data_IF_453996381060
#
_entry.id   IF_453996381060
#
_cell.length_a   1.000
_cell.length_b   1.000
_cell.length_c   1.000
_cell.angle_alpha   90.00
_cell.angle_beta   90.00
_cell.angle_gamma   90.00
#
_symmetry.space_group_name_H-M   'P 1'
#
loop_
_entity.id
_entity.type
_entity.pdbx_description
1 polymer ?
#
# COMPACT_ATOMS: atom_id res chain seq x y z
N UNK A 1 41.87 10.85 -9.08
CA UNK A 1 41.06 9.96 -9.35
C UNK A 1 40.32 10.09 -8.00
N UNK A 2 39.05 10.39 -7.77
CA UNK A 2 37.59 10.40 -6.78
C UNK A 2 37.91 9.07 -5.89
N UNK A 3 38.60 9.06 -5.01
CA UNK A 3 38.17 7.84 -3.57
C UNK A 3 36.58 7.97 -3.45
N UNK A 4 36.04 7.00 -2.71
CA UNK A 4 34.54 6.48 -2.68
C UNK A 4 34.90 6.73 -0.96
N UNK A 5 33.47 7.35 -1.21
CA UNK A 5 33.18 7.65 0.66
C UNK A 5 32.91 6.45 1.50
N UNK A 6 32.82 5.17 0.72
CA UNK A 6 32.29 3.84 1.06
C UNK A 6 32.23 3.15 0.13
N UNK A 7 32.92 1.43 0.13
CA UNK A 7 32.71 0.65 -0.43
C UNK A 7 32.31 -0.54 0.36
N UNK A 8 31.26 -1.57 -0.04
CA UNK A 8 30.50 -2.98 0.40
C UNK A 8 32.06 -3.42 -0.34
N UNK A 9 32.38 -4.64 1.43
CA UNK A 9 32.94 -5.54 1.14
C UNK A 9 32.50 -6.91 0.15
N UNK A 10 33.11 -7.84 -0.35
CA UNK A 10 32.55 -8.65 -1.35
C UNK A 10 31.86 -9.59 -0.95
N UNK A 11 32.05 -9.56 0.39
CA UNK A 11 30.38 -10.63 1.18
C UNK A 11 30.05 -10.17 1.17
N UNK A 12 29.36 -8.87 1.56
CA UNK A 12 28.27 -8.00 1.29
C UNK A 12 27.44 -8.31 0.00
N UNK A 13 28.54 -7.67 -0.94
CA UNK A 13 28.08 -8.17 -2.27
C UNK A 13 26.96 -9.62 -2.42
N UNK A 14 28.47 -9.76 -2.51
CA UNK A 14 27.20 -11.96 -3.18
C UNK A 14 26.39 -12.25 -1.66
N UNK A 15 26.14 -11.71 -0.48
CA UNK A 15 24.81 -11.85 0.31
C UNK A 15 23.76 -11.34 -0.21
N UNK A 16 23.77 -10.30 -1.27
CA UNK A 16 22.86 -8.99 -1.67
C UNK A 16 21.85 -10.16 -2.37
N UNK A 17 20.45 -10.00 -2.22
CA UNK A 17 19.13 -10.28 -2.99
C UNK A 17 19.67 -9.52 -4.63
N UNK A 18 20.05 -8.37 -4.85
CA UNK A 18 20.44 -8.06 -6.14
C UNK A 18 21.60 -9.20 -6.95
N UNK A 19 22.25 -9.37 -5.94
CA UNK A 19 23.75 -10.32 -6.78
C UNK A 19 22.87 -11.99 -6.96
N UNK A 20 22.03 -12.40 -6.59
CA UNK A 20 21.25 -13.49 -6.17
C UNK A 20 20.00 -13.44 -7.50
N UNK A 21 19.55 -12.03 -7.94
CA UNK A 21 18.86 -11.80 -8.87
C UNK A 21 19.75 -11.57 -10.23
N UNK A 22 20.63 -11.06 -10.26
CA UNK A 22 21.87 -11.34 -10.75
C UNK A 22 22.43 -12.24 -11.54
N UNK A 23 22.86 -13.45 -10.64
CA UNK A 23 23.13 -15.18 -10.85
C UNK A 23 21.86 -15.53 -11.76
N UNK A 24 20.89 -15.83 -11.34
CA UNK A 24 19.86 -15.90 -11.93
C UNK A 24 19.54 -15.54 -12.50
N UNK A 25 19.47 -14.08 -13.85
CA UNK A 25 19.58 -13.71 -15.22
C UNK A 25 20.90 -14.28 -15.66
N UNK A 26 22.13 -14.39 -15.07
CA UNK A 26 23.30 -15.15 -15.81
C UNK A 26 23.41 -16.48 -15.99
N UNK A 27 22.62 -17.58 -15.04
CA UNK A 27 22.22 -18.63 -15.40
C UNK A 27 21.46 -19.09 -16.69
N UNK A 28 20.08 -17.96 -16.71
CA UNK A 28 19.14 -18.14 -17.18
C UNK A 28 19.17 -17.72 -18.51
N UNK A 29 19.92 -16.18 -19.51
CA UNK A 29 20.14 -16.03 -20.14
C UNK A 29 21.60 -16.26 -20.69
N UNK A 30 22.37 -16.63 -20.31
CA UNK A 30 23.63 -17.17 -20.66
C UNK A 30 24.75 -15.97 -20.47
N UNK A 31 24.52 -14.95 -19.53
CA UNK A 31 24.67 -13.45 -19.29
C UNK A 31 26.64 -13.97 -18.44
N UNK A 32 27.12 -12.95 -18.41
CA UNK A 32 28.20 -12.96 -17.99
C UNK A 32 28.81 -11.42 -16.72
N UNK A 33 27.19 -10.94 -16.33
CA UNK A 33 27.59 -9.52 -15.59
C UNK A 33 28.32 -10.30 -14.17
N UNK A 34 29.41 -9.10 -14.05
CA UNK A 34 29.53 -8.82 -12.93
C UNK A 34 29.73 -7.85 -12.07
N UNK A 35 28.94 -6.87 -12.26
CA UNK A 35 28.21 -5.91 -11.45
C UNK A 35 27.56 -5.75 -12.00
N UNK A 36 26.31 -4.44 -10.89
CA UNK A 36 25.23 -4.22 -11.25
C UNK A 36 24.37 -3.28 -12.50
N UNK A 37 25.91 -2.87 -13.00
CA UNK A 37 26.25 -1.78 -14.66
C UNK A 37 26.10 -2.92 -15.66
N UNK A 38 26.44 -3.94 -15.66
CA UNK A 38 26.27 -4.90 -16.89
C UNK A 38 24.62 -5.55 -16.23
N UNK A 39 23.72 -5.57 -15.59
CA UNK A 39 22.80 -6.24 -15.02
C UNK A 39 21.45 -5.04 -15.70
N UNK A 40 21.92 -4.13 -15.60
CA UNK A 40 20.96 -2.53 -15.35
C UNK A 40 21.06 -2.35 -16.94
N UNK A 41 21.76 -2.18 -18.03
CA UNK A 41 22.01 -2.36 -19.25
C UNK A 41 20.92 -3.02 -19.93
N UNK A 42 21.38 -4.45 -19.20
CA UNK A 42 20.74 -5.89 -20.15
C UNK A 42 19.21 -5.61 -19.38
N UNK A 43 18.71 -5.07 -18.38
CA UNK A 43 17.26 -5.10 -17.88
C UNK A 43 16.74 -4.01 -18.74
N UNK A 44 17.49 -3.08 -19.35
CA UNK A 44 16.24 -1.91 -20.30
C UNK A 44 16.42 -2.18 -21.65
N UNK A 45 17.77 -3.10 -22.00
CA UNK A 45 17.70 -3.55 -23.74
C UNK A 45 16.57 -4.86 -23.82
N UNK A 46 16.09 -5.57 -22.49
CA UNK A 46 15.46 -6.89 -22.88
C UNK A 46 14.40 -6.50 -21.41
N UNK A 47 13.16 -5.93 -21.99
CA UNK A 47 12.46 -5.80 -20.83
C UNK A 47 11.47 -7.07 -20.66
N UNK A 48 10.70 -7.36 -21.37
CA UNK A 48 10.78 -8.54 -21.38
C UNK A 48 10.94 -9.65 -20.39
N UNK A 49 12.22 -10.08 -20.64
CA UNK A 49 12.64 -10.99 -20.04
C UNK A 49 13.05 -10.73 -18.44
N UNK A 50 13.25 -9.50 -18.54
CA UNK A 50 13.61 -8.54 -17.38
C UNK A 50 12.56 -8.94 -16.45
N UNK A 51 11.32 -8.38 -16.69
CA UNK A 51 10.19 -8.66 -15.97
C UNK A 51 9.22 -9.80 -15.73
N UNK A 52 9.24 -10.63 -16.90
CA UNK A 52 9.37 -12.10 -16.21
C UNK A 52 9.94 -12.76 -15.50
N UNK A 53 11.46 -12.74 -15.82
CA UNK A 53 12.06 -12.93 -14.59
C UNK A 53 12.27 -12.54 -13.25
N UNK A 54 11.60 -10.83 -13.01
CA UNK A 54 11.36 -10.05 -11.97
C UNK A 54 10.30 -10.67 -11.40
N UNK A 55 8.70 -11.00 -11.89
CA UNK A 55 7.36 -11.63 -11.69
C UNK A 55 7.85 -13.18 -10.63
N UNK A 56 8.88 -14.42 -11.50
CA UNK A 56 9.12 -14.99 -10.80
C UNK A 56 10.25 -15.05 -9.27
N UNK A 57 10.90 -14.36 -9.47
CA UNK A 57 11.95 -13.86 -8.37
C UNK A 57 11.39 -13.16 -6.82
N UNK A 58 10.62 -12.79 -7.34
CA UNK A 58 9.63 -12.03 -6.47
C UNK A 58 8.09 -12.11 -5.82
N UNK A 59 8.61 -13.85 -6.74
CA UNK A 59 7.17 -14.29 -6.12
C UNK A 59 5.80 -14.40 -5.81
N UNK A 60 5.23 -13.48 -7.66
CA UNK A 60 4.21 -12.61 -7.96
C UNK A 60 3.05 -13.96 -7.71
N UNK A 61 1.86 -13.82 -6.45
CA UNK A 61 1.13 -14.45 -6.50
C UNK A 61 -0.03 -14.19 -7.38
N UNK A 62 -0.57 -14.95 -8.32
CA UNK A 62 -1.98 -14.63 -9.61
C UNK A 62 -2.45 -15.60 -9.29
N UNK A 63 -3.91 -15.26 -9.61
CA UNK A 63 -4.75 -16.93 -9.87
C UNK A 63 -4.71 -17.36 -11.49
N UNK A 64 -4.29 -16.57 -12.21
CA UNK A 64 -4.56 -16.27 -13.89
C UNK A 64 -2.84 -16.15 -14.14
N UNK A 65 -2.78 -16.81 -15.05
CA UNK A 65 -0.51 -16.55 -15.33
C UNK A 65 -1.06 -15.12 -16.19
N UNK A 66 -0.02 -14.51 -16.37
CA UNK A 66 0.09 -13.72 -17.87
C UNK A 66 -0.33 -14.36 -19.28
N UNK A 67 -0.33 -13.93 -19.83
CA UNK A 67 0.00 -14.64 -21.26
C UNK A 67 1.33 -13.47 -22.52
N UNK A 68 1.28 -12.41 -21.78
CA UNK A 68 2.49 -11.80 -22.11
C UNK A 68 2.95 -10.94 -20.52
N UNK A 69 4.15 -10.58 -20.83
CA UNK A 69 4.35 -9.82 -19.93
C UNK A 69 4.48 -8.15 -20.36
N UNK A 70 4.77 -8.14 -21.50
CA UNK A 70 4.68 -6.83 -22.40
C UNK A 70 4.16 -6.76 -23.71
N UNK A 71 2.95 -5.66 -23.57
CA UNK A 71 2.06 -5.69 -24.68
C UNK A 71 3.05 -3.69 -25.16
N UNK A 72 3.33 -3.40 -26.29
CA UNK A 72 3.04 -2.52 -27.28
C UNK A 72 4.19 -1.62 -25.93
N UNK A 73 5.16 -2.16 -26.13
CA UNK A 73 6.58 -1.90 -25.43
C UNK A 73 7.06 -0.40 -25.26
N UNK A 74 6.98 0.37 -27.28
CA UNK A 74 7.38 1.47 -27.30
C UNK A 74 6.38 2.63 -26.91
N UNK A 75 5.10 2.51 -26.62
CA UNK A 75 4.26 3.26 -26.16
C UNK A 75 4.28 4.21 -24.79
N UNK A 76 4.06 5.70 -24.69
CA UNK A 76 3.70 5.95 -23.63
C UNK A 76 2.96 7.20 -24.21
N UNK A 77 1.77 7.26 -23.00
CA UNK A 77 0.83 6.04 -22.71
C UNK A 77 0.49 5.11 -23.83
N UNK A 78 0.38 3.77 -22.97
CA UNK A 78 -0.37 2.04 -24.04
C UNK A 78 0.40 0.95 -23.85
N UNK A 79 1.55 1.10 -23.04
CA UNK A 79 1.74 -0.24 -22.61
C UNK A 79 1.15 -0.83 -21.63
N UNK A 80 1.36 -2.19 -21.99
CA UNK A 80 0.27 -2.77 -21.20
C UNK A 80 1.12 -4.65 -20.70
N UNK A 81 1.20 -4.53 -19.09
CA UNK A 81 2.09 -5.14 -18.38
C UNK A 81 1.16 -6.45 -18.17
N UNK A 82 1.90 -7.54 -18.32
CA UNK A 82 1.17 -9.17 -17.48
C UNK A 82 0.02 -9.20 -18.24
N UNK A 83 -0.28 -9.13 -19.36
CA UNK A 83 -1.99 -9.21 -19.57
C UNK A 83 -2.69 -10.50 -19.91
N UNK A 84 -3.44 -10.39 -19.52
CA UNK A 84 -4.71 -11.40 -19.17
C UNK A 84 -4.73 -11.99 -17.67
N UNK A 85 -3.68 -11.56 -16.84
CA UNK A 85 -3.26 -11.96 -15.89
C UNK A 85 -3.86 -11.88 -14.94
N UNK A 86 -4.75 -12.30 -13.45
CA UNK A 86 -5.79 -11.93 -12.69
C UNK A 86 -4.94 -12.33 -11.03
N UNK A 87 -4.65 -10.95 -10.37
CA UNK A 87 -3.92 -10.80 -9.24
C UNK A 87 -4.75 -10.08 -8.20
N UNK A 88 -4.54 -10.07 -6.81
CA UNK A 88 -5.19 -9.92 -5.74
C UNK A 88 -3.76 -8.49 -5.11
N UNK A 89 -3.57 -7.51 -4.48
CA UNK A 89 -2.61 -6.59 -4.20
C UNK A 89 -2.77 -7.15 -2.73
N UNK A 90 -3.64 -7.03 -2.00
CA UNK A 90 -3.50 -7.70 -0.77
C UNK A 90 -3.50 -8.72 -0.68
N UNK A 91 -3.69 -9.83 -1.32
CA UNK A 91 -4.00 -11.30 -1.30
C UNK A 91 -2.25 -11.36 -0.96
N UNK A 92 -1.47 -11.09 -1.74
CA UNK A 92 -0.09 -10.70 -2.05
C UNK A 92 0.81 -10.22 -0.81
N UNK A 93 0.02 -9.31 0.01
CA UNK A 93 0.67 -8.81 1.08
C UNK A 93 0.32 -9.21 2.33
N UNK A 94 -0.32 -9.98 2.09
CA UNK A 94 -1.09 -11.07 2.93
C UNK A 94 -0.85 -12.22 2.97
N UNK A 95 0.19 -12.75 2.19
CA UNK A 95 0.51 -14.45 2.05
C UNK A 95 1.02 -14.92 2.96
N UNK A 96 1.98 -13.89 4.33
CA UNK A 96 2.28 -14.77 5.43
C UNK A 96 1.07 -14.47 6.53
N UNK A 97 0.92 -16.35 7.08
CA UNK A 97 -0.15 -16.41 8.17
C UNK A 97 0.89 -17.16 9.33
N UNK A 98 1.30 -16.56 10.06
CA UNK A 98 1.91 -17.22 11.02
C UNK A 98 2.05 -16.34 12.36
N UNK A 99 2.34 -16.48 13.35
CA UNK A 99 2.67 -15.45 14.73
C UNK A 99 3.57 -14.41 14.49
N UNK A 100 4.71 -14.32 13.90
CA UNK A 100 6.18 -13.75 13.54
C UNK A 100 5.33 -12.06 13.61
N UNK A 101 6.01 -10.71 14.52
CA UNK A 101 5.77 -9.09 13.85
C UNK A 101 5.04 -9.34 12.43
N UNK A 102 4.14 -8.82 12.28
CA UNK A 102 3.83 -7.94 10.97
C UNK A 102 4.08 -6.33 11.11
N UNK A 103 3.50 -6.33 12.45
CA UNK A 103 3.36 -4.39 12.56
C UNK A 103 3.79 -3.93 14.04
N UNK A 104 4.54 -3.63 13.50
CA UNK A 104 5.10 -2.68 15.13
C UNK A 104 5.23 -1.12 15.13
N UNK A 105 3.77 -0.70 16.05
CA UNK A 105 3.45 0.27 16.05
C UNK A 105 3.89 0.88 17.97
N UNK A 106 4.32 2.49 16.99
CA UNK A 106 4.94 3.02 18.22
C UNK A 106 4.21 4.49 18.21
N UNK A 107 3.29 4.89 19.54
CA UNK A 107 2.57 6.39 18.86
C UNK A 107 3.32 6.82 20.07
N UNK A 108 4.18 8.28 20.14
CA UNK A 108 5.20 9.18 20.66
C UNK A 108 5.59 8.43 21.83
N UNK A 109 5.08 8.66 23.26
CA UNK A 109 5.34 8.22 24.75
C UNK A 109 4.16 7.41 25.14
N UNK A 110 3.06 6.85 24.44
CA UNK A 110 1.39 6.87 24.43
C UNK A 110 0.75 5.79 24.21
N UNK A 111 1.38 5.18 23.03
CA UNK A 111 0.64 4.02 22.40
C UNK A 111 1.90 2.57 21.93
N UNK A 112 1.82 1.75 21.94
CA UNK A 112 2.77 0.46 22.10
C UNK A 112 1.91 -0.55 21.60
N UNK A 113 2.08 -1.04 19.84
CA UNK A 113 1.30 -2.16 19.72
C UNK A 113 1.96 -3.67 19.00
N UNK A 114 1.70 -3.97 18.84
CA UNK A 114 2.18 -5.17 17.85
C UNK A 114 1.82 -6.23 17.68
N UNK A 115 1.02 -6.17 15.92
CA UNK A 115 0.15 -7.05 15.48
C UNK A 115 1.05 -8.11 15.14
N UNK A 116 0.48 -9.72 15.10
CA UNK A 116 1.06 -10.60 13.95
C UNK A 116 0.63 -10.85 12.93
N UNK A 117 1.13 -11.18 12.07
CA UNK A 117 0.61 -11.58 10.62
C UNK A 117 -0.86 -12.55 10.56
N UNK A 118 -0.93 -13.44 11.75
CA UNK A 118 -2.31 -13.92 11.44
C UNK A 118 -3.50 -12.89 12.49
N UNK A 119 -2.67 -12.15 13.16
CA UNK A 119 -3.55 -10.88 14.11
C UNK A 119 -3.97 -10.12 12.65
N UNK A 120 -3.05 -9.32 12.26
CA UNK A 120 -2.97 -8.41 10.72
C UNK A 120 -4.39 -9.13 9.73
N UNK A 121 -4.27 -10.20 9.36
CA UNK A 121 -5.55 -11.18 8.67
C UNK A 121 -6.49 -10.83 9.42
N UNK A 122 -6.90 -11.62 10.75
CA UNK A 122 -8.20 -11.30 10.86
C UNK A 122 -8.66 -10.31 10.55
N UNK A 123 -7.62 -9.03 11.56
CA UNK A 123 -8.45 -7.68 11.33
C UNK A 123 -8.48 -7.54 9.93
N UNK A 124 -8.22 -7.73 9.04
CA UNK A 124 -8.51 -7.58 7.14
C UNK A 124 -9.66 -8.23 7.16
N UNK A 125 -9.99 -9.29 7.47
CA UNK A 125 -10.91 -10.33 7.16
C UNK A 125 -12.06 -9.64 7.66
N UNK A 126 -12.25 -9.24 8.88
CA UNK A 126 -13.56 -8.99 9.67
C UNK A 126 -13.99 -7.48 8.71
N UNK A 127 -13.14 -6.52 8.88
CA UNK A 127 -12.75 -5.21 7.88
C UNK A 127 -13.24 -5.04 6.56
N UNK A 128 -13.22 -6.23 5.69
CA UNK A 128 -13.24 -6.18 4.27
C UNK A 128 -14.79 -7.01 4.41
N UNK A 129 -15.31 -8.08 5.46
CA UNK A 129 -16.38 -8.14 5.23
C UNK A 129 -17.39 -7.27 5.29
N UNK A 130 -17.26 -6.60 6.57
CA UNK A 130 -18.06 -5.40 6.40
C UNK A 130 -17.99 -4.48 5.45
N UNK A 131 -17.10 -4.43 4.57
CA UNK A 131 -17.21 -2.97 3.75
C UNK A 131 -17.90 -3.93 2.07
N UNK A 132 -17.74 -5.11 2.20
CA UNK A 132 -18.49 -6.08 1.29
C UNK A 132 -19.86 -5.94 1.69
N UNK A 133 -20.55 -6.22 2.77
CA UNK A 133 -22.06 -6.52 3.64
C UNK A 133 -22.37 -4.87 2.82
N UNK A 134 -21.88 -3.67 3.28
CA UNK A 134 -21.89 -2.73 2.35
C UNK A 134 -22.11 -1.91 1.25
N UNK A 135 -21.96 -3.35 0.09
CA UNK A 135 -21.74 -3.43 -1.21
C UNK A 135 -20.62 -2.70 -1.51
N UNK A 136 -19.71 -2.62 -0.92
CA UNK A 136 -18.20 -1.80 -1.53
C UNK A 136 -17.59 -2.95 -2.71
N UNK A 137 -17.10 -2.65 -3.72
CA UNK A 137 -17.23 -3.36 -4.94
C UNK A 137 -15.66 -3.22 -5.31
N UNK A 138 -15.17 -3.73 -6.63
CA UNK A 138 -14.46 -3.14 -7.74
C UNK A 138 -14.74 -2.05 -8.20
N UNK A 139 -13.57 -0.80 -8.22
CA UNK A 139 -13.62 0.55 -8.45
C UNK A 139 -14.49 1.36 -7.62
N UNK A 140 -15.16 0.88 -6.68
CA UNK A 140 -15.21 1.99 -5.33
C UNK A 140 -14.55 3.11 -5.26
N UNK A 141 -14.33 3.92 -4.64
CA UNK A 141 -13.22 4.72 -3.33
C UNK A 141 -13.64 4.50 -2.35
N UNK A 142 -12.63 3.95 -1.52
CA UNK A 142 -12.54 4.08 0.25
C UNK A 142 -10.98 4.98 0.31
N UNK A 143 -11.86 5.92 1.55
CA UNK A 143 -10.86 6.88 1.34
C UNK A 143 -10.39 7.03 3.20
N UNK A 144 -8.70 7.41 3.49
CA UNK A 144 -8.23 7.53 5.13
C UNK A 144 -7.72 8.90 5.13
N UNK A 145 -8.85 9.36 6.49
CA UNK A 145 -8.23 11.05 7.31
C UNK A 145 -7.34 10.17 8.49
N UNK A 146 -6.03 9.76 7.91
CA UNK A 146 -5.82 8.73 9.16
C UNK A 146 -4.18 9.09 9.36
N UNK A 147 -3.59 8.72 10.91
CA UNK A 147 -2.42 9.08 11.17
C UNK A 147 -1.50 7.76 10.82
N UNK A 148 -0.24 7.51 10.73
CA UNK A 148 0.40 6.29 10.22
C UNK A 148 -0.06 5.19 11.44
N UNK A 149 -0.84 4.52 11.55
CA UNK A 149 -1.23 3.47 12.63
C UNK A 149 -1.77 2.12 11.80
N UNK A 150 -1.76 1.02 12.92
CA UNK A 150 -2.09 -0.37 11.93
C UNK A 150 -3.24 -0.05 11.26
N UNK A 151 -4.42 0.42 11.97
CA UNK A 151 -6.17 0.39 11.08
C UNK A 151 -5.76 0.95 9.78
N UNK A 152 -5.37 1.83 9.58
CA UNK A 152 -4.80 2.38 8.09
C UNK A 152 -4.35 1.29 7.43
N UNK A 153 -3.46 0.64 7.72
CA UNK A 153 -3.11 -0.31 6.95
C UNK A 153 -4.13 -1.47 6.92
N UNK A 154 -4.63 -1.68 7.83
CA UNK A 154 -6.20 -2.48 7.95
C UNK A 154 -7.06 -2.13 6.66
N UNK A 155 -7.35 -0.86 6.72
CA UNK A 155 -8.47 -0.42 5.95
C UNK A 155 -7.89 -0.39 4.62
N UNK A 156 -6.64 -0.19 3.91
CA UNK A 156 -5.71 0.16 2.88
C UNK A 156 -6.26 -1.31 2.53
N UNK A 157 -6.08 -2.40 3.34
CA UNK A 157 -5.89 -3.85 2.11
C UNK A 157 -7.16 -4.67 2.68
N UNK A 158 -7.86 -4.22 3.44
CA UNK A 158 -9.95 -4.63 3.43
C UNK A 158 -9.87 -3.52 2.21
N UNK A 159 -10.02 -2.74 1.58
CA UNK A 159 -10.55 -2.38 0.49
C UNK A 159 -9.88 -2.55 -0.94
N UNK A 160 -8.47 -2.94 -0.58
CA UNK A 160 -7.73 -3.15 -2.02
C UNK A 160 -8.44 -4.61 -2.14
N UNK A 161 -8.72 -5.79 -1.12
CA UNK A 161 -9.17 -7.08 -1.15
C UNK A 161 -10.47 -7.39 -2.30
N UNK A 162 -11.22 -6.76 -1.90
CA UNK A 162 -12.44 -6.19 -2.61
C UNK A 162 -12.49 -5.67 -4.21
N UNK A 163 -11.07 -4.93 -4.47
CA UNK A 163 -10.86 -4.09 -5.71
C UNK A 163 -11.68 -2.88 -5.33
N UNK A 164 -11.52 -2.44 -4.04
CA UNK A 164 -11.93 -0.89 -4.09
C UNK A 164 -10.33 0.02 -4.21
N UNK A 165 -10.74 1.34 -4.73
CA UNK A 165 -9.41 2.20 -4.91
C UNK A 165 -9.20 2.68 -3.58
N UNK A 166 -8.20 2.51 -3.03
CA UNK A 166 -7.90 3.34 -1.91
C UNK A 166 -6.93 4.67 -1.96
N UNK A 167 -7.32 5.90 -1.08
CA UNK A 167 -6.56 7.21 -1.28
C UNK A 167 -6.57 7.69 -0.11
N UNK A 168 -5.75 8.34 0.75
CA UNK A 168 -5.70 9.09 1.84
C UNK A 168 -4.91 10.11 1.94
N UNK A 169 -5.22 10.69 3.11
CA UNK A 169 -4.56 12.12 3.40
C UNK A 169 -4.44 12.10 5.14
N UNK A 170 -3.19 12.40 5.67
CA UNK A 170 -2.76 12.77 6.91
C UNK A 170 -3.38 13.64 7.86
N UNK A 171 -3.61 13.37 8.67
CA UNK A 171 -4.32 14.38 9.83
C UNK A 171 -3.86 15.78 10.04
N UNK A 172 -3.01 15.86 9.71
CA UNK A 172 -2.32 17.45 9.72
C UNK A 172 -2.88 17.77 8.32
N UNK A 173 -3.12 17.81 7.35
CA UNK A 173 -3.95 17.93 6.54
C UNK A 173 -4.78 19.36 7.35
N UNK A 174 -5.13 20.60 6.31
CA UNK A 174 -6.38 21.69 6.75
C UNK A 174 -7.53 20.88 5.59
N UNK A 175 -9.09 21.14 5.75
CA UNK A 175 -9.87 20.61 5.64
C UNK A 175 -10.26 21.39 3.88
N UNK A 176 -9.53 22.39 2.91
CA UNK A 176 -9.20 22.59 1.76
C UNK A 176 -8.39 21.57 1.09
N UNK A 177 -7.79 21.52 1.80
CA UNK A 177 -6.31 20.19 1.29
C UNK A 177 -6.86 19.00 1.04
N UNK A 178 -7.81 18.39 1.93
CA UNK A 178 -8.55 17.13 1.73
C UNK A 178 -9.45 17.36 0.80
N UNK A 179 -9.95 18.38 0.88
CA UNK A 179 -11.78 18.30 -0.30
C UNK A 179 -11.08 18.90 -1.65
N UNK A 180 -10.26 19.25 -1.56
CA UNK A 180 -8.99 19.44 -3.01
C UNK A 180 -8.74 18.26 -3.63
N UNK A 181 -8.63 17.19 -2.97
CA UNK A 181 -8.19 15.54 -3.18
C UNK A 181 -9.24 14.84 -3.25
N UNK A 182 -10.05 14.66 -1.90
CA UNK A 182 -11.40 13.58 -1.93
C UNK A 182 -12.27 14.16 -2.71
N UNK A 183 -12.85 15.53 -2.94
CA UNK A 183 -13.75 15.74 -3.55
C UNK A 183 -13.68 15.27 -5.48
N UNK A 184 -13.00 15.28 -5.39
CA UNK A 184 -12.52 14.83 -7.08
C UNK A 184 -12.68 13.40 -7.41
N UNK A 185 -12.86 12.73 -5.94
CA UNK A 185 -12.91 10.86 -6.19
C UNK A 185 -13.80 10.39 -5.69
N UNK A 186 -15.14 10.98 -4.82
CA UNK A 186 -16.15 10.79 -4.86
C UNK A 186 -16.21 9.35 -3.75
N UNK A 187 -15.80 9.44 -2.46
CA UNK A 187 -15.39 8.24 -1.63
C UNK A 187 -16.83 8.08 -1.59
N UNK A 188 -16.98 6.52 -1.03
CA UNK A 188 -18.10 6.43 -0.35
C UNK A 188 -17.99 5.57 1.67
N UNK A 189 -16.89 5.48 1.69
CA UNK A 189 -15.98 5.43 2.87
C UNK A 189 -15.10 5.95 3.19
N UNK A 190 -15.07 6.62 4.70
CA UNK A 190 -14.02 7.33 5.43
C UNK A 190 -13.48 6.99 6.41
N UNK A 191 -12.39 6.61 6.63
CA UNK A 191 -11.90 5.95 7.73
C UNK A 191 -11.23 6.68 8.52
N UNK A 192 -11.36 7.25 9.66
CA UNK A 192 -10.39 8.11 10.06
C UNK A 192 -9.98 7.72 11.89
N UNK A 193 -8.80 8.35 12.02
CA UNK A 193 -8.93 8.44 13.73
C UNK A 193 -10.02 9.42 14.58
N UNK A 194 -9.79 9.37 15.90
CA UNK A 194 -10.18 10.78 16.37
C UNK A 194 -9.81 11.38 16.88
N UNK A 195 -8.20 11.16 16.83
CA UNK A 195 -7.23 12.44 16.51
C UNK A 195 -5.96 11.38 16.71
N UNK A 196 -4.78 12.56 17.14
CA UNK A 196 -3.26 11.80 16.85
C UNK A 196 -2.76 12.94 17.70
N UNK A 197 -1.24 12.22 17.96
CA UNK A 197 -0.53 12.78 18.87
C UNK A 197 0.54 13.45 18.17
N UNK A 198 1.10 14.39 19.01
CA UNK A 198 2.52 15.18 18.28
C UNK A 198 2.83 15.99 18.96
N UNK A 199 4.24 16.06 19.47
CA UNK A 199 4.93 16.63 19.91
C UNK A 199 3.96 16.33 21.47
N UNK A 200 4.04 15.57 22.25
CA UNK A 200 3.17 14.92 23.74
C UNK A 200 2.02 15.67 24.00
N UNK A 201 1.51 16.01 22.48
CA UNK A 201 -0.03 16.60 22.23
C UNK A 201 -1.00 16.21 21.78
N UNK A 202 -2.13 15.35 22.25
CA UNK A 202 -2.94 15.31 21.11
C UNK A 202 -3.63 16.36 20.64
N UNK A 203 -4.10 16.20 19.41
CA UNK A 203 -5.01 16.92 18.68
C UNK A 203 -5.84 16.42 18.15
N UNK A 204 -7.11 16.73 17.83
CA UNK A 204 -8.61 16.42 17.67
C UNK A 204 -8.42 16.13 16.16
N UNK A 205 -9.16 15.27 16.18
CA UNK A 205 -9.46 15.24 14.34
C UNK A 205 -11.21 15.32 14.42
N UNK A 206 -11.60 15.14 15.23
CA UNK A 206 -13.38 14.34 15.23
C UNK A 206 -14.30 15.84 14.14
N UNK A 207 -13.67 17.45 14.76
CA UNK A 207 -14.11 18.09 14.27
C UNK A 207 -13.79 18.53 12.91
N UNK A 208 -12.47 18.92 12.58
CA UNK A 208 -12.10 18.89 11.45
C UNK A 208 -13.08 18.03 10.49
N UNK A 209 -13.31 17.17 10.47
CA UNK A 209 -13.72 15.49 9.70
C UNK A 209 -15.55 16.26 9.55
N UNK A 210 -15.95 16.48 10.97
CA UNK A 210 -16.99 16.92 10.66
C UNK A 210 -17.67 18.31 9.34
N UNK A 211 -16.57 19.35 9.87
CA UNK A 211 -16.08 20.08 8.57
C UNK A 211 -16.00 19.72 7.28
N UNK A 212 -15.03 18.36 7.17
CA UNK A 212 -14.56 17.79 5.36
C UNK A 212 -16.17 16.92 5.38
N UNK A 213 -16.68 16.11 5.86
CA UNK A 213 -17.87 15.82 5.59
C UNK A 213 -18.68 16.39 4.85
N UNK A 214 -19.21 17.37 5.31
CA UNK A 214 -20.35 18.52 5.15
C UNK A 214 -19.95 18.64 3.20
N UNK A 215 -19.11 18.65 2.62
CA UNK A 215 -18.69 19.26 1.84
C UNK A 215 -18.67 17.97 0.90
N UNK A 216 -18.08 16.57 1.53
CA UNK A 216 -18.18 15.16 0.22
C UNK A 216 -19.58 14.54 0.65
N UNK A 217 -20.48 14.54 0.66
CA UNK A 217 -21.76 14.15 -0.09
C UNK A 217 -22.17 12.68 -0.27
N UNK A 218 -20.62 11.87 -0.91
CA UNK A 218 -20.56 10.96 -1.49
C UNK A 218 -20.16 9.72 -0.49
N UNK A 219 -20.31 10.33 1.10
CA UNK A 219 -19.60 9.46 2.05
C UNK A 219 -21.05 8.60 2.47
N UNK A 220 -21.01 7.50 2.11
CA UNK A 220 -22.30 6.61 3.05
C UNK A 220 -21.83 6.61 4.40
N UNK A 221 -20.79 6.04 4.77
CA UNK A 221 -20.39 5.68 6.08
C UNK A 221 -18.56 6.43 6.78
N UNK A 222 -19.04 6.85 7.53
CA UNK A 222 -17.57 7.34 8.73
C UNK A 222 -17.11 5.89 9.35
N UNK A 223 -15.99 5.35 9.44
CA UNK A 223 -15.28 4.31 10.21
C UNK A 223 -14.59 5.21 11.48
N UNK A 224 -15.05 5.55 12.65
CA UNK A 224 -13.69 5.66 13.55
C UNK A 224 -13.15 5.00 14.43
N UNK A 225 -11.96 5.36 14.29
CA UNK A 225 -10.78 4.54 15.28
C UNK A 225 -10.65 5.61 16.61
N UNK A 226 -10.64 5.06 17.79
CA UNK A 226 -10.11 5.31 18.98
C UNK A 226 -8.40 5.25 18.83
N UNK A 227 -7.93 6.89 18.84
CA UNK A 227 -6.30 6.78 19.15
C UNK A 227 -6.35 7.71 20.48
N UNK A 228 -6.65 8.56 20.55
CA UNK A 228 -6.61 9.87 21.45
C UNK A 228 -7.25 9.63 22.57
N UNK A 229 -8.40 9.23 22.37
CA UNK A 229 -9.66 8.52 23.64
C UNK A 229 -10.07 7.17 23.20
N UNK A 230 -10.48 6.50 24.12
CA UNK A 230 -10.95 5.22 24.36
C UNK A 230 -12.37 5.20 24.08
N UNK A 231 -13.33 6.27 23.85
CA UNK A 231 -14.53 6.45 23.39
C UNK A 231 -14.62 7.45 22.95
N UNK A 232 -14.72 8.11 22.00
CA UNK A 232 -14.36 9.40 21.00
C UNK A 232 -15.88 9.57 21.01
N UNK A 233 -16.43 11.18 21.12
CA UNK A 233 -17.76 11.08 20.94
C UNK A 233 -18.05 11.27 18.99
N UNK A 234 -18.79 10.73 18.60
CA UNK A 234 -18.82 10.73 17.38
C UNK A 234 -20.15 11.27 16.74
N UNK A 235 -20.87 11.79 17.79
CA UNK A 235 -22.32 12.45 17.51
C UNK A 235 -22.72 13.47 16.59
N UNK A 236 -21.49 14.23 16.14
CA UNK A 236 -21.42 15.11 15.86
C UNK A 236 -21.12 14.81 13.93
N UNK A 237 -20.47 13.36 13.64
CA UNK A 237 -20.69 12.84 12.39
C UNK A 237 -21.68 12.08 11.48
N UNK A 238 -22.02 12.30 10.64
CA UNK A 238 -23.11 11.35 10.16
C UNK A 238 -23.12 9.92 9.71
N UNK A 239 -23.59 9.06 10.26
CA UNK A 239 -23.18 7.91 9.62
C UNK A 239 -22.32 7.25 10.23
N UNK A 240 -21.80 7.59 11.39
CA UNK A 240 -20.25 7.05 11.90
C UNK A 240 -20.96 6.05 12.72
N UNK A 241 -19.89 5.35 13.06
CA UNK A 241 -19.28 4.00 13.63
C UNK A 241 -18.16 3.97 14.05
N UNK A 242 -18.00 3.47 15.55
CA UNK A 242 -16.75 3.28 16.05
C UNK A 242 -16.26 2.08 15.19
N UNK A 243 -14.90 1.83 14.54
CA UNK A 243 -13.82 0.97 14.15
C UNK A 243 -14.58 -0.50 14.86
N UNK A 244 -14.60 -0.79 16.14
CA UNK A 244 -15.20 -2.20 16.78
C UNK A 244 -16.18 -2.65 16.42
N UNK A 245 -17.05 -1.37 16.27
CA UNK A 245 -18.53 -2.25 15.76
C UNK A 245 -19.04 -2.48 14.25
N UNK A 246 -17.73 -1.50 13.62
CA UNK A 246 -18.01 -1.95 12.26
C UNK A 246 -17.37 -3.08 11.59
N UNK A 247 -16.48 -3.97 12.54
CA UNK A 247 -16.19 -4.98 12.30
C UNK A 247 -16.93 -6.42 12.00
N UNK A 248 -16.93 -7.50 11.26
CA UNK A 248 -17.86 -8.58 11.34
C UNK A 248 -16.97 -9.06 12.18
N UNK A 249 -17.27 -9.94 13.44
CA UNK A 249 -16.70 -10.34 14.26
C UNK A 249 -16.85 -11.85 13.99
N UNK A 250 -17.84 -12.75 12.78
CA UNK A 250 -17.84 -13.77 12.48
C UNK A 250 -16.95 -13.92 11.14
N UNK A 251 -16.40 -12.90 10.52
CA UNK A 251 -15.25 -13.31 9.49
C UNK A 251 -13.57 -13.56 9.90
N UNK A 252 -13.56 -14.86 9.26
CA UNK A 252 -12.16 -15.30 9.52
C UNK A 252 -11.56 -15.94 8.00
N UNK A 253 -12.15 -15.46 6.81
CA UNK A 253 -11.36 -15.57 5.98
C UNK A 253 -12.08 -14.06 4.61
N UNK A 254 -10.87 -13.95 4.04
CA UNK A 254 -11.03 -13.14 2.87
C UNK A 254 -11.37 -13.49 1.37
N UNK A 255 -11.96 -13.21 0.93
CA UNK A 255 -12.84 -13.44 -0.41
C UNK A 255 -11.88 -12.35 -1.67
N UNK A 256 -10.60 -12.95 -2.18
CA UNK A 256 -9.79 -11.73 -2.66
C UNK A 256 -10.63 -12.02 -4.24
N UNK A 257 -10.53 -10.25 -4.52
CA UNK A 257 -11.35 -9.92 -5.99
C UNK A 257 -9.87 -9.86 -6.84
N UNK A 258 -10.34 -10.84 -7.87
CA UNK A 258 -8.97 -11.40 -8.73
C UNK A 258 -9.31 -10.48 -10.01
N UNK A 259 -8.08 -9.42 -10.15
CA UNK A 259 -8.35 -8.30 -10.99
C UNK A 259 -7.26 -8.40 -12.22
N UNK A 260 -7.28 -7.71 -13.28
CA UNK A 260 -6.36 -7.58 -13.93
C UNK A 260 -5.28 -6.52 -13.67
N UNK A 261 -4.17 -7.14 -13.90
CA UNK A 261 -2.67 -6.54 -13.91
C UNK A 261 -2.92 -4.97 -13.50
N UNK A 262 -3.80 -4.46 -14.40
CA UNK A 262 -3.60 -2.84 -14.65
C UNK A 262 -5.21 -2.36 -13.68
N UNK A 263 -5.71 -2.77 -12.98
CA UNK A 263 -6.53 -2.32 -11.86
C UNK A 263 -6.45 -1.39 -11.32
N UNK A 264 -7.09 -0.12 -11.37
CA UNK A 264 -6.68 0.97 -10.00
C UNK A 264 -6.15 0.50 -8.44
N UNK A 265 -5.58 0.58 -8.60
CA UNK A 265 -5.46 0.10 -6.55
C UNK A 265 -5.30 1.91 -5.81
N UNK A 266 -4.33 2.55 -6.19
CA UNK A 266 -4.30 3.77 -5.42
C UNK A 266 -4.77 4.89 -6.29
N UNK A 267 -5.24 6.09 -5.85
CA UNK A 267 -5.15 7.21 -5.72
C UNK A 267 -4.02 8.29 -4.93
N UNK A 268 -3.06 8.72 -5.82
CA UNK A 268 -1.92 9.35 -5.13
C UNK A 268 -2.44 10.74 -5.44
N UNK A 269 -1.90 11.87 -5.03
CA UNK A 269 -2.10 13.25 -5.45
C UNK A 269 -0.59 13.93 -5.42
N UNK A 270 -0.17 15.15 -6.57
CA UNK A 270 0.99 15.61 -6.74
C UNK A 270 0.39 16.96 -6.19
N UNK A 271 1.85 17.66 -5.55
CA UNK A 271 1.23 19.16 -4.92
C UNK A 271 1.51 19.79 -6.50
N UNK A 272 0.35 20.15 -7.07
CA UNK A 272 -0.16 21.06 -8.31
C UNK A 272 0.37 22.11 -7.96
N UNK A 273 0.77 23.00 -8.82
CA UNK A 273 1.78 24.39 -8.91
C UNK A 273 0.86 25.24 -9.35
N UNK A 274 -0.04 25.21 -10.19
CA UNK A 274 -1.08 25.72 -11.08
C UNK A 274 -2.55 25.75 -10.89
N UNK A 275 -2.61 24.86 -9.99
CA UNK A 275 -4.20 24.02 -9.76
C UNK A 275 -4.44 23.42 -9.07
N UNK A 276 -5.50 22.33 -8.99
CA UNK A 276 -5.84 21.23 -7.58
C UNK A 276 -5.12 20.38 -7.90
N UNK A 277 -4.67 19.90 -6.41
CA UNK A 277 -3.60 18.52 -6.86
C UNK A 277 -4.37 17.41 -8.19
N UNK A 278 -3.06 17.13 -8.68
CA UNK A 278 -3.91 16.31 -10.04
C UNK A 278 -3.58 14.64 -9.64
N UNK A 279 -5.01 14.07 -9.64
CA UNK A 279 -5.63 12.68 -9.03
C UNK A 279 -4.58 11.66 -10.08
N UNK A 280 -3.36 11.18 -10.12
CA UNK A 280 -2.27 10.31 -10.06
C UNK A 280 -2.71 8.33 -9.75
N UNK A 281 -3.58 7.89 -10.63
CA UNK A 281 -3.98 6.67 -10.45
C UNK A 281 -2.92 5.66 -10.78
N UNK A 282 -2.75 4.72 -9.45
CA UNK A 282 -1.49 3.99 -10.04
C UNK A 282 -2.46 2.25 -9.71
N UNK A 283 -2.10 1.34 -11.14
CA UNK A 283 -2.51 -0.36 -10.85
C UNK A 283 -1.78 -0.69 -9.66
N UNK A 284 -3.14 -2.07 -9.55
CA UNK A 284 -2.38 -2.89 -8.52
C UNK A 284 -1.22 -3.84 -8.73
N UNK A 285 -1.30 -4.25 -9.97
CA UNK A 285 0.19 -4.78 -10.53
C UNK A 285 1.14 -4.24 -10.93
N UNK A 286 1.27 -3.07 -11.28
CA UNK A 286 2.14 -2.17 -11.69
C UNK A 286 3.07 -1.88 -10.34
N UNK A 287 2.01 -1.49 -9.22
CA UNK A 287 2.50 -1.32 -7.67
C UNK A 287 3.17 -2.30 -7.31
N UNK A 288 2.65 -3.31 -7.38
CA UNK A 288 3.09 -4.68 -6.44
C UNK A 288 4.45 -4.97 -6.78
N UNK A 289 4.22 -5.36 -7.87
CA UNK A 289 5.63 -5.45 -9.02
C UNK A 289 7.11 -4.49 -8.83
N UNK A 290 6.93 -3.25 -9.04
CA UNK A 290 7.27 -2.07 -8.43
C UNK A 290 8.14 -2.16 -7.62
N UNK A 291 6.94 -1.92 -6.48
CA UNK A 291 7.59 -2.26 -5.35
C UNK A 291 7.77 -2.93 -4.67
N UNK A 292 7.74 -4.35 -4.56
CA UNK A 292 8.42 -5.57 -4.15
C UNK A 292 9.72 -5.66 -4.79
N UNK A 293 9.94 -5.06 -6.39
CA UNK A 293 11.43 -5.09 -6.87
C UNK A 293 12.35 -3.82 -6.40
N UNK A 294 11.45 -3.09 -5.69
CA UNK A 294 12.42 -1.68 -4.94
C UNK A 294 12.90 -2.14 -4.17
N UNK A 295 11.97 -2.80 -2.69
CA UNK A 295 12.06 -3.54 -1.41
C UNK A 295 13.43 -4.27 -1.61
N UNK A 296 12.95 -5.31 -2.36
CA UNK A 296 13.88 -6.49 -2.37
C UNK A 296 15.05 -6.51 -3.44
N UNK A 297 15.36 -5.95 -4.34
CA UNK A 297 16.49 -5.37 -4.67
C UNK A 297 17.20 -4.58 -4.48
N UNK A 298 16.30 -3.70 -4.74
CA UNK A 298 17.54 -2.08 -4.24
C UNK A 298 17.61 -1.95 -3.07
N UNK A 299 16.90 -2.33 -1.51
CA UNK A 299 16.83 -1.89 -0.43
C UNK A 299 17.64 -3.66 -0.05
N UNK A 300 18.12 -4.69 -0.32
CA UNK A 300 18.44 -5.50 -0.11
C UNK A 300 17.23 -6.35 1.51
N UNK A 301 15.63 -6.00 1.14
CA UNK A 301 14.82 -6.16 2.14
C UNK A 301 15.18 -8.01 2.15
N UNK A 302 14.99 -8.60 3.28
CA UNK A 302 14.81 -10.33 3.88
C UNK A 302 13.72 -10.26 4.31
N UNK A 303 12.99 -11.58 5.02
CA UNK A 303 12.21 -11.83 5.25
C UNK A 303 12.51 -12.01 7.19
N UNK A 304 13.53 -11.89 7.64
CA UNK A 304 14.17 -11.92 8.50
C UNK A 304 14.12 -10.36 9.29
N UNK A 305 14.17 -9.15 7.78
CA UNK A 305 14.57 -7.59 8.37
C UNK A 305 13.36 -6.99 8.92
N UNK A 306 13.24 -6.08 10.32
CA UNK A 306 12.29 -5.15 10.08
C UNK A 306 12.37 -3.68 9.72
N UNK A 307 11.94 -3.33 8.89
CA UNK A 307 12.10 -2.04 7.77
C UNK A 307 11.13 -1.14 8.74
N UNK A 308 11.66 -0.02 9.24
CA UNK A 308 11.20 1.31 9.44
C UNK A 308 11.68 2.51 8.53
N UNK A 309 10.36 3.11 8.37
CA UNK A 309 10.35 4.61 7.09
C UNK A 309 9.39 5.42 8.03
N UNK A 310 10.16 6.87 8.46
CA UNK A 310 9.36 7.69 9.07
C UNK A 310 8.73 8.44 8.15
N UNK A 311 7.17 8.38 8.44
CA UNK A 311 6.36 8.74 7.46
C UNK A 311 4.66 9.04 7.56
N UNK A 312 4.12 9.48 6.92
CA UNK A 312 2.60 9.73 7.14
C UNK A 312 1.50 8.84 5.95
N UNK A 313 0.98 8.91 6.19
CA UNK A 313 -0.73 8.55 4.87
C UNK A 313 -0.47 9.46 4.25
N UNK A 314 -0.39 10.71 4.21
CA UNK A 314 -0.07 11.40 3.44
C UNK A 314 1.31 11.43 2.10
N UNK A 315 2.16 10.73 2.54
CA UNK A 315 3.12 10.48 1.78
C UNK A 315 3.38 9.47 0.38
N UNK A 316 3.64 9.00 -0.12
CA UNK A 316 3.62 7.86 -1.24
C UNK A 316 4.76 6.84 -0.67
N UNK A 317 5.58 7.24 0.42
CA UNK A 317 6.90 6.55 1.36
C UNK A 317 5.59 6.03 2.42
N UNK A 318 4.50 5.83 2.83
CA UNK A 318 3.61 5.55 3.47
C UNK A 318 3.45 3.65 2.63
N UNK A 319 2.56 3.98 1.23
CA UNK A 319 2.34 2.96 0.56
C UNK A 319 3.84 1.71 0.26
N UNK A 320 4.81 2.71 0.26
CA UNK A 320 5.72 1.90 -0.59
C UNK A 320 6.48 1.06 0.65
N UNK A 321 6.52 1.86 2.42
CA UNK A 321 6.61 0.90 3.34
C UNK A 321 5.35 -0.34 3.45
N UNK A 322 3.90 -0.13 2.73
CA UNK A 322 2.78 -1.31 3.64
C UNK A 322 3.40 -2.39 2.59
N UNK A 323 4.12 -1.67 1.39
CA UNK A 323 4.50 -3.13 0.38
C UNK A 323 5.57 -4.23 1.24
N UNK A 324 6.36 -3.89 2.09
CA UNK A 324 7.14 -4.73 2.93
C UNK A 324 6.33 -5.96 3.74
N UNK A 325 4.88 -5.77 3.65
CA UNK A 325 4.43 -6.96 4.05
C UNK A 325 3.90 -8.61 2.51
N UNK A 326 4.73 -7.54 1.70
CA UNK A 326 4.67 -8.71 0.56
C UNK A 326 5.77 -9.84 0.21
#
# INVERSE_FOLDING_TARGET
MISPLWQPSELRIKNTNMYRFMTLVNERFNKGFTDYTGLWEWSVENLTDFWSTAWEFLDIKASVPYTKAIENQDKMPGAAFFTNSKLNFAENLLQFRNDKAALIFRGEDSVRRTLTYNQLYDEVAKTAASLKAMGISKGDRVVGFMPNMPESIIAMLAAASLGAVWSSCSPDFGIKGVLDRFGQTRPRVLFTADGYFFKGKPLDSIQRIAGIVKELPSIEKIVVIPYTTTKPDISSLPNAVHFADFKDPGATQIEFTQMDFDYPLYIMYSSGTTGLPKCMVQSGGGVLLHQKKELVLHTDLKEEDTIFYFTTCGWMMWNWLTCSLS
#
